data_IF_296288080979
#
_entry.id   IF_296288080979
#
_cell.length_a   1.000
_cell.length_b   1.000
_cell.length_c   1.000
_cell.angle_alpha   90.00
_cell.angle_beta   90.00
_cell.angle_gamma   90.00
#
_symmetry.space_group_name_H-M   'P 1'
#
loop_
_entity.id
_entity.type
_entity.pdbx_description
1 polymer ?
#
# COMPACT_ATOMS: atom_id res chain seq x y z
N UNK A 1 -14.20 2.02 -12.90
CA UNK A 1 -12.93 1.21 -12.68
C UNK A 1 -13.96 -0.03 -12.05
N UNK A 2 -13.05 -1.20 -11.99
CA UNK A 2 -13.90 -2.18 -10.86
C UNK A 2 -13.33 -1.93 -9.46
N UNK A 3 -13.70 -1.76 -8.25
CA UNK A 3 -13.65 -1.68 -7.07
C UNK A 3 -13.18 -3.16 -6.75
N UNK A 4 -12.39 -3.89 -6.88
CA UNK A 4 -11.92 -5.20 -6.66
C UNK A 4 -11.68 -5.19 -5.07
N UNK A 5 -11.82 -4.78 -3.90
CA UNK A 5 -11.67 -4.41 -2.50
C UNK A 5 -13.35 -4.12 -2.04
N UNK A 6 -14.27 -3.66 -2.91
CA UNK A 6 -15.57 -3.57 -2.40
C UNK A 6 -16.45 -5.02 -1.22
N UNK A 7 -15.30 -6.10 -2.12
CA UNK A 7 -16.38 -7.40 -1.68
C UNK A 7 -15.53 -8.03 -0.67
N UNK A 8 -14.30 -7.53 -0.30
CA UNK A 8 -13.80 -7.80 0.95
C UNK A 8 -12.96 -6.75 1.89
N UNK A 9 -13.51 -5.65 2.11
CA UNK A 9 -13.65 -4.01 2.68
C UNK A 9 -13.20 -4.20 4.47
N UNK A 10 -14.25 -5.43 4.14
CA UNK A 10 -15.18 -5.37 6.26
C UNK A 10 -13.92 -6.19 6.50
N UNK A 11 -13.43 -6.65 6.25
CA UNK A 11 -12.15 -7.54 6.51
C UNK A 11 -10.60 -6.88 6.54
N UNK A 12 -10.45 -5.99 5.52
CA UNK A 12 -8.98 -5.80 5.46
C UNK A 12 -8.33 -4.83 5.87
N UNK A 13 -9.16 -4.50 7.12
CA UNK A 13 -8.26 -4.18 8.47
C UNK A 13 -7.44 -4.58 9.23
N UNK A 14 -7.84 -6.12 9.27
CA UNK A 14 -7.31 -7.07 10.23
C UNK A 14 -5.33 -7.26 9.32
N UNK A 15 -6.14 -7.31 7.68
CA UNK A 15 -4.14 -7.96 7.10
C UNK A 15 -3.95 -6.62 7.21
N UNK A 16 -3.95 -5.08 7.40
CA UNK A 16 -3.96 -3.77 6.81
C UNK A 16 -3.08 -3.77 8.29
N UNK A 17 -3.61 -4.19 9.46
CA UNK A 17 -2.84 -3.90 10.67
C UNK A 17 -1.54 -4.73 10.72
N UNK A 18 -1.97 -6.00 10.45
CA UNK A 18 -0.47 -6.84 10.48
C UNK A 18 0.53 -6.94 9.39
N UNK A 19 0.15 -6.03 8.61
CA UNK A 19 1.19 -5.70 7.41
C UNK A 19 2.01 -4.59 7.67
N UNK A 20 1.27 -3.96 8.32
CA UNK A 20 1.78 -1.93 8.63
C UNK A 20 2.76 -2.26 10.02
N UNK A 21 2.37 -3.55 10.55
CA UNK A 21 3.26 -3.74 12.21
C UNK A 21 4.74 -4.09 11.53
N UNK A 22 4.73 -4.95 10.10
CA UNK A 22 6.03 -4.87 9.74
C UNK A 22 6.78 -3.87 9.06
N UNK A 23 5.68 -3.22 8.02
CA UNK A 23 6.54 -2.31 7.07
C UNK A 23 6.31 -1.15 7.63
N UNK A 24 5.56 -1.00 8.88
CA UNK A 24 5.47 0.49 9.59
C UNK A 24 7.07 1.63 9.69
N UNK A 25 7.89 0.73 10.63
CA UNK A 25 8.89 0.39 11.29
C UNK A 25 10.24 1.11 10.21
N UNK A 26 10.45 -0.02 9.46
CA UNK A 26 11.23 0.37 8.07
C UNK A 26 10.75 1.86 7.43
N UNK A 27 9.09 2.22 6.79
CA UNK A 27 9.14 3.83 6.41
C UNK A 27 9.06 4.29 6.88
N UNK A 28 9.01 4.34 8.64
CA UNK A 28 8.96 5.41 9.58
C UNK A 28 10.78 5.58 9.68
N UNK A 29 11.47 4.86 9.41
CA UNK A 29 12.77 5.27 9.44
C UNK A 29 13.19 5.85 8.11
N UNK A 30 12.88 5.78 7.05
CA UNK A 30 12.78 6.31 5.54
C UNK A 30 12.62 7.65 5.54
N UNK A 31 11.04 8.03 5.68
CA UNK A 31 10.80 9.56 6.33
C UNK A 31 11.27 10.14 7.30
N UNK A 32 11.65 10.10 8.74
CA UNK A 32 12.13 10.82 9.62
C UNK A 32 13.51 11.64 9.12
N UNK A 33 13.89 11.43 7.66
CA UNK A 33 14.90 12.48 7.45
C UNK A 33 14.40 13.45 6.43
N UNK A 34 13.29 13.41 5.84
CA UNK A 34 12.39 13.95 4.47
C UNK A 34 12.26 15.42 5.44
N UNK A 35 12.54 16.52 4.32
CA UNK A 35 12.72 17.99 4.28
C UNK A 35 11.02 18.50 3.73
N UNK A 36 10.26 18.70 4.70
CA UNK A 36 8.58 18.66 4.97
C UNK A 36 8.31 20.35 4.33
N UNK A 37 9.29 21.22 4.22
CA UNK A 37 9.00 22.35 3.69
C UNK A 37 9.07 22.60 2.42
N UNK A 38 8.96 21.99 1.18
CA UNK A 38 8.98 21.61 0.03
C UNK A 38 7.77 21.40 -0.26
N UNK A 39 6.51 20.68 0.56
CA UNK A 39 5.01 20.49 0.08
C UNK A 39 4.65 19.16 0.65
N UNK A 40 3.34 19.15 0.52
CA UNK A 40 2.89 17.38 1.31
C UNK A 40 3.43 16.47 1.24
N UNK A 41 3.63 15.56 1.84
CA UNK A 41 3.75 14.02 1.42
C UNK A 41 2.64 13.27 0.89
N UNK A 42 2.86 12.59 -0.29
CA UNK A 42 1.52 11.78 -1.14
C UNK A 42 1.97 10.62 -0.52
N UNK A 43 0.67 10.01 -0.26
CA UNK A 43 0.47 8.87 -0.45
C UNK A 43 -0.87 8.57 -1.51
N UNK A 44 0.05 6.73 -1.91
CA UNK A 44 -0.98 6.50 -3.33
C UNK A 44 -1.53 5.48 -2.62
N UNK A 45 -2.50 5.19 -2.83
CA UNK A 45 -3.77 3.50 -2.09
C UNK A 45 -3.60 4.35 -0.35
N UNK A 46 -4.30 4.71 0.00
CA UNK A 46 -4.45 5.35 1.57
C UNK A 46 -4.83 3.71 2.10
N UNK A 47 -5.92 3.23 1.55
CA UNK A 47 -6.82 2.18 1.85
C UNK A 47 -7.64 2.20 3.16
N UNK A 48 -7.11 1.60 4.63
CA UNK A 48 -7.77 1.93 5.67
C UNK A 48 -7.25 2.72 6.42
N UNK A 49 -6.38 3.42 5.97
CA UNK A 49 -5.64 4.79 6.72
C UNK A 49 -5.08 4.06 7.84
N UNK A 50 -4.16 3.25 7.69
CA UNK A 50 -2.62 2.49 8.67
C UNK A 50 -1.79 3.04 8.11
N UNK A 51 -0.93 2.90 6.89
CA UNK A 51 0.43 3.68 6.51
C UNK A 51 0.51 5.23 6.72
N UNK A 52 -1.00 5.65 6.46
CA UNK A 52 -1.28 7.31 6.83
C UNK A 52 -0.65 7.75 8.46
N UNK A 53 -1.67 7.07 9.05
CA UNK A 53 -0.85 7.05 10.64
C UNK A 53 0.26 6.77 11.02
N UNK A 54 1.82 6.13 10.14
CA UNK A 54 2.71 6.23 10.35
C UNK A 54 3.74 7.03 9.66
N UNK A 55 3.15 7.82 8.38
CA UNK A 55 3.54 8.59 7.55
C UNK A 55 3.23 10.17 8.79
N UNK A 56 2.30 10.16 9.39
CA UNK A 56 1.73 11.33 10.39
C UNK A 56 2.82 11.27 11.75
N UNK A 57 2.44 10.29 11.91
CA UNK A 57 3.92 9.85 13.38
C UNK A 57 5.20 10.13 13.16
N UNK A 58 5.62 9.47 11.40
CA UNK A 58 7.06 10.03 11.19
C UNK A 58 7.45 11.44 11.18
N UNK A 59 6.37 12.27 10.39
CA UNK A 59 6.60 13.25 9.78
C UNK A 59 5.63 14.50 10.65
N UNK A 60 5.50 14.80 11.83
CA UNK A 60 4.63 15.23 12.56
C UNK A 60 4.09 16.73 11.87
N UNK A 61 5.37 17.59 11.24
CA UNK A 61 4.63 18.78 10.76
C UNK A 61 4.41 18.69 9.12
N UNK A 62 4.13 17.37 8.48
CA UNK A 62 3.93 17.33 7.55
C UNK A 62 2.29 17.05 7.02
N UNK A 63 2.07 18.12 6.19
CA UNK A 63 0.95 17.95 5.30
C UNK A 63 0.92 16.82 4.76
N UNK A 64 0.05 15.99 4.89
CA UNK A 64 -0.15 14.63 4.07
C UNK A 64 -1.97 14.64 3.14
N UNK A 65 -1.28 14.33 1.46
CA UNK A 65 -2.61 14.23 0.67
C UNK A 65 -2.27 12.86 0.57
N UNK A 66 -4.17 12.00 0.75
CA UNK A 66 -4.37 10.35 0.63
C UNK A 66 -5.26 10.23 -0.04
N UNK A 67 -4.70 9.85 -1.54
CA UNK A 67 -5.60 9.13 -2.63
C UNK A 67 -6.12 7.70 -2.01
N UNK A 68 -7.06 7.38 -2.67
CA UNK A 68 -7.47 6.50 -2.41
C UNK A 68 -8.90 6.07 -3.34
N UNK A 69 -8.71 5.00 -4.38
CA UNK A 69 -10.34 5.05 -5.28
C UNK A 69 -11.03 4.63 -4.88
N UNK A 70 -11.27 3.54 -3.98
CA UNK A 70 -12.02 2.72 -3.34
C UNK A 70 -13.01 3.67 -2.34
N UNK A 71 -14.18 3.65 -2.63
CA UNK A 71 -15.48 4.15 -2.22
C UNK A 71 -15.48 3.71 -0.10
N UNK A 72 -15.44 2.26 -0.46
CA UNK A 72 -15.12 1.79 1.05
C UNK A 72 -14.16 1.89 1.92
N UNK A 73 -12.86 1.17 1.27
CA UNK A 73 -11.01 1.67 1.89
C UNK A 73 -11.38 3.62 2.59
N UNK A 74 -12.23 4.24 1.14
CA UNK A 74 -11.75 5.72 1.84
C UNK A 74 -12.46 6.16 2.83
N UNK A 75 -14.01 5.36 3.10
CA UNK A 75 -14.86 5.53 4.34
C UNK A 75 -14.22 4.93 5.80
N UNK A 76 -13.48 3.56 5.91
CA UNK A 76 -12.68 3.10 6.65
C UNK A 76 -11.39 4.76 6.80
N UNK A 77 -10.48 4.90 6.03
CA UNK A 77 -9.68 5.86 6.06
C UNK A 77 -9.98 7.55 6.49
N UNK A 78 -11.48 7.98 6.43
CA UNK A 78 -12.17 8.91 6.23
C UNK A 78 -12.49 8.60 8.06
N UNK A 79 -13.21 7.54 8.66
CA UNK A 79 -13.77 7.48 10.10
C UNK A 79 -12.17 7.61 10.88
N UNK A 80 -11.00 7.20 10.25
CA UNK A 80 -10.05 7.20 10.90
C UNK A 80 -9.41 8.58 11.37
N UNK A 81 -8.98 9.12 9.95
CA UNK A 81 -8.83 10.37 10.43
C UNK A 81 -9.80 11.48 10.64
N UNK A 82 -11.00 11.18 10.96
CA UNK A 82 -11.93 11.84 11.37
C UNK A 82 -12.21 11.82 13.16
N UNK A 83 -11.31 10.78 13.43
CA UNK A 83 -11.20 10.64 14.89
C UNK A 83 -9.86 11.01 15.73
N UNK A 84 -9.41 11.30 15.05
CA UNK A 84 -7.83 12.25 15.40
C UNK A 84 -7.81 13.15 15.06
N UNK A 85 -7.76 14.38 16.00
CA UNK A 85 -7.35 15.94 16.03
C UNK A 85 -6.40 16.15 14.95
N UNK A 86 -5.23 14.84 15.41
CA UNK A 86 -3.89 15.62 14.44
C UNK A 86 -4.12 15.21 12.68
N UNK A 87 -4.53 14.18 13.04
CA UNK A 87 -4.84 14.05 10.87
C UNK A 87 -5.60 14.73 10.61
N UNK A 88 -7.02 15.13 11.15
CA UNK A 88 -7.90 16.13 11.09
C UNK A 88 -7.62 17.21 10.27
N UNK A 89 -6.33 17.66 10.83
CA UNK A 89 -6.11 19.31 11.07
C UNK A 89 -4.73 19.07 9.52
N UNK A 90 -4.47 17.65 9.44
CA UNK A 90 -3.35 17.36 8.60
C UNK A 90 -3.32 16.84 7.08
N UNK A 91 -4.46 15.87 7.07
CA UNK A 91 -4.65 15.28 6.37
C UNK A 91 -5.56 15.53 5.39
N UNK A 92 -5.53 15.27 4.06
CA UNK A 92 -6.60 15.77 3.01
C UNK A 92 -6.73 14.41 2.23
N UNK A 93 -7.70 13.52 2.55
CA UNK A 93 -8.52 12.41 1.75
C UNK A 93 -8.91 12.81 0.40
N UNK A 94 -8.83 12.11 -0.79
CA UNK A 94 -9.31 12.23 -1.92
C UNK A 94 -9.11 10.93 -2.47
N UNK A 95 -9.79 11.13 -3.47
CA UNK A 95 -10.78 9.60 -4.21
C UNK A 95 -9.78 9.54 -5.41
N UNK A 96 -8.36 10.37 -5.60
CA UNK A 96 -8.46 10.17 -6.71
C UNK A 96 -7.24 8.52 -7.64
N UNK A 97 -7.42 8.07 -8.38
CA UNK A 97 -6.71 6.57 -8.93
C UNK A 97 -5.16 7.32 -9.29
N UNK A 98 -4.40 6.38 -9.24
CA UNK A 98 -3.07 6.78 -9.07
C UNK A 98 -2.45 7.35 -10.88
N UNK A 99 -3.44 6.94 -11.54
CA UNK A 99 -2.90 6.95 -13.33
C UNK A 99 -3.53 8.84 -13.71
N UNK A 100 -4.34 8.94 -12.31
CA UNK A 100 -5.11 10.59 -13.01
C UNK A 100 -5.49 11.35 -12.09
N UNK A 101 -4.49 10.98 -10.78
CA UNK A 101 -4.40 12.00 -9.38
C UNK A 101 -4.23 13.19 -9.69
N UNK A 102 -4.82 14.20 -9.42
CA UNK A 102 -4.17 15.63 -9.20
C UNK A 102 -3.14 15.91 -8.44
N UNK A 103 -2.20 16.30 -8.84
CA UNK A 103 -0.96 16.35 -8.08
C UNK A 103 -0.70 18.04 -7.43
N UNK A 104 0.04 17.85 -6.68
CA UNK A 104 -0.19 19.42 -5.96
C UNK A 104 1.56 20.13 -7.02
N UNK A 105 1.73 20.96 -7.07
CA UNK A 105 2.84 22.24 -7.55
C UNK A 105 4.40 21.18 -7.26
N UNK A 106 4.49 21.13 -5.78
CA UNK A 106 5.42 20.25 -5.36
C UNK A 106 5.19 19.25 -4.48
N UNK A 107 6.33 18.26 -3.84
CA UNK A 107 6.20 17.38 -3.35
C UNK A 107 7.15 16.99 -2.69
N UNK A 108 7.11 16.51 -1.04
CA UNK A 108 8.13 16.43 0.22
C UNK A 108 8.71 14.82 -0.05
N UNK A 109 7.58 13.80 -0.32
CA UNK A 109 7.78 12.60 -0.63
C UNK A 109 6.89 12.06 -1.03
N UNK A 110 6.47 10.62 -1.36
CA UNK A 110 5.91 9.70 -2.37
C UNK A 110 5.63 8.54 -1.09
N UNK A 111 4.44 7.85 -0.60
CA UNK A 111 4.48 6.77 -0.36
C UNK A 111 3.32 5.73 -1.24
N UNK A 112 3.80 4.62 -1.55
CA UNK A 112 2.80 4.22 -2.16
C UNK A 112 3.01 1.88 -2.26
N UNK A 113 1.96 1.69 -1.20
CA UNK A 113 2.04 0.57 -0.40
C UNK A 113 0.92 -0.46 -1.19
N UNK A 114 1.10 -1.02 -1.58
CA UNK A 114 0.26 -2.13 -2.63
C UNK A 114 -0.27 -1.51 -3.44
N UNK A 115 0.15 -0.99 -4.13
CA UNK A 115 -0.14 -0.22 -5.88
C UNK A 115 0.55 -0.35 -6.51
N UNK A 116 1.61 -0.19 -6.68
CA UNK A 116 2.07 -0.26 -7.61
C UNK A 116 2.41 -1.52 -8.75
N UNK A 117 1.81 -2.69 -8.10
CA UNK A 117 1.66 -3.72 -9.23
C UNK A 117 -0.01 -3.63 -9.81
N UNK A 118 -0.64 -3.34 -9.22
CA UNK A 118 -2.28 -2.73 -10.07
C UNK A 118 -2.01 -1.64 -11.38
N UNK A 119 -0.70 -0.80 -11.68
CA UNK A 119 -0.70 -0.22 -12.95
C UNK A 119 0.30 -1.29 -14.02
N UNK A 120 0.22 -1.31 -15.16
CA UNK A 120 1.04 -1.70 -16.52
C UNK A 120 2.21 -1.05 -15.67
N UNK A 121 3.17 -1.77 -16.91
CA UNK A 121 4.93 -0.77 -16.73
C UNK A 121 4.59 0.44 -17.75
N UNK A 122 3.76 0.71 -18.68
CA UNK A 122 3.41 2.03 -19.14
C UNK A 122 2.97 2.96 -18.40
N UNK A 123 2.05 2.63 -17.64
CA UNK A 123 1.08 3.52 -16.23
C UNK A 123 2.04 4.04 -15.14
N UNK A 124 2.74 2.76 -14.79
CA UNK A 124 4.08 3.29 -13.82
C UNK A 124 5.00 4.98 -14.55
N UNK A 125 5.66 4.14 -15.28
CA UNK A 125 6.45 4.75 -15.93
C UNK A 125 5.32 6.70 -16.11
N UNK A 126 4.68 6.68 -16.87
CA UNK A 126 3.90 8.26 -16.45
C UNK A 126 3.98 8.55 -14.95
N UNK A 127 3.33 7.81 -13.93
CA UNK A 127 3.49 8.03 -13.19
C UNK A 127 4.58 8.35 -12.39
N UNK A 128 5.39 7.94 -12.90
CA UNK A 128 7.07 8.53 -12.33
C UNK A 128 7.94 9.60 -12.76
N UNK A 129 7.14 9.61 -13.91
CA UNK A 129 7.47 11.13 -14.62
C UNK A 129 7.19 12.25 -14.33
N UNK A 130 5.48 12.47 -13.66
CA UNK A 130 4.62 13.13 -13.07
C UNK A 130 5.29 13.29 -11.80
N UNK A 131 5.77 12.65 -11.08
CA UNK A 131 6.10 12.62 -9.51
C UNK A 131 7.60 13.42 -9.60
N UNK A 132 8.26 12.63 -10.19
CA UNK A 132 9.70 13.07 -10.12
C UNK A 132 9.48 14.71 -10.41
N UNK A 133 8.88 15.33 -11.28
CA UNK A 133 8.57 16.61 -11.93
C UNK A 133 8.55 17.48 -10.61
N UNK A 134 7.90 16.58 -9.40
CA UNK A 134 7.16 17.87 -8.64
C UNK A 134 8.16 17.47 -7.23
N UNK A 135 9.07 16.08 -7.14
CA UNK A 135 10.09 16.10 -6.09
C UNK A 135 11.27 16.84 -6.11
N UNK A 136 11.82 17.35 -4.90
CA UNK A 136 13.29 17.73 -4.87
C UNK A 136 13.95 17.28 -5.23
N UNK A 137 15.52 17.50 -5.50
CA UNK A 137 16.31 16.18 -5.85
C UNK A 137 16.56 15.23 -4.28
N UNK A 138 16.82 14.33 -4.05
CA UNK A 138 17.12 13.94 -3.04
C UNK A 138 15.43 12.98 -2.01
N UNK A 139 14.40 13.64 -2.60
CA UNK A 139 13.28 13.00 -2.05
C UNK A 139 12.94 11.55 -2.22
N UNK A 140 12.40 10.85 -1.32
CA UNK A 140 12.18 9.62 -1.55
C UNK A 140 10.88 9.42 -2.18
N UNK A 141 10.40 8.61 -2.98
CA UNK A 141 9.41 7.49 -3.20
C UNK A 141 9.32 6.33 -2.60
N UNK A 142 8.58 5.68 -1.98
CA UNK A 142 8.79 4.98 -0.80
C UNK A 142 7.37 3.81 -1.36
N UNK A 143 7.99 2.75 -1.82
CA UNK A 143 7.37 1.52 -2.77
C UNK A 143 7.34 0.23 -2.01
N UNK A 144 6.05 0.17 -1.21
CA UNK A 144 6.45 -1.53 -0.86
C UNK A 144 5.92 -2.77 -2.18
N UNK A 145 6.53 -4.09 -1.98
CA UNK A 145 6.47 -4.82 -2.83
C UNK A 145 5.87 -5.80 -2.57
N UNK A 146 5.12 -6.45 -3.40
CA UNK A 146 4.79 -7.78 -2.62
C UNK A 146 5.35 -9.18 -2.50
N UNK A 147 6.58 -8.98 -2.79
CA UNK A 147 7.37 -10.14 -2.39
C UNK A 147 7.36 -11.09 -3.80
N UNK A 148 6.73 -10.49 -5.10
CA UNK A 148 6.84 -11.87 -5.99
C UNK A 148 7.06 -10.64 -7.12
N UNK A 149 8.74 -11.47 -7.44
CA UNK A 149 9.22 -10.35 -8.43
C UNK A 149 9.29 -11.01 -10.33
N UNK A 150 8.80 -11.96 -10.06
CA UNK A 150 8.36 -12.83 -11.26
C UNK A 150 6.87 -13.73 -11.10
N UNK A 151 6.34 -13.78 -12.53
CA UNK A 151 5.35 -14.56 -12.23
C UNK A 151 5.84 -16.41 -12.01
N UNK A 152 4.19 -16.53 -10.95
CA UNK A 152 4.70 -18.10 -10.65
C UNK A 152 2.93 -18.58 -9.76
N UNK A 153 3.16 -19.88 -9.88
CA UNK A 153 2.29 -21.03 -9.30
C UNK A 153 2.25 -20.38 -7.61
N UNK A 154 1.41 -19.87 -6.79
CA UNK A 154 1.29 -19.63 -5.35
C UNK A 154 0.07 -20.44 -5.06
N UNK A 155 0.02 -21.78 -4.37
CA UNK A 155 -1.05 -23.14 -3.99
C UNK A 155 -1.31 -21.65 -2.64
N UNK A 156 -2.76 -22.15 -3.14
CA UNK A 156 -3.71 -21.30 -2.07
C UNK A 156 -3.12 -21.72 -0.56
N UNK A 157 -2.63 -20.67 0.24
CA UNK A 157 -2.10 -20.98 1.82
C UNK A 157 -2.37 -19.78 2.53
N UNK A 158 -2.74 -20.35 3.92
CA UNK A 158 -3.55 -19.07 4.89
C UNK A 158 -2.37 -18.31 5.86
N UNK A 159 -2.88 -17.48 4.95
CA UNK A 159 -1.39 -16.27 5.08
C UNK A 159 -1.97 -15.68 6.70
N UNK A 160 -3.11 -15.20 7.30
CA UNK A 160 -3.78 -14.75 8.67
C UNK A 160 -4.90 -15.78 8.87
N UNK A 161 -4.62 -15.99 10.95
CA UNK A 161 -5.68 -16.26 11.42
C UNK A 161 -6.09 -15.31 12.71
N UNK A 162 -6.98 -15.06 12.51
CA UNK A 162 -7.11 -13.93 13.67
C UNK A 162 -8.60 -14.18 14.84
N UNK A 163 -8.98 -14.07 15.90
CA UNK A 163 -9.89 -13.86 16.63
C UNK A 163 -10.38 -12.81 17.25
N UNK A 164 -11.81 -12.52 16.67
CA UNK A 164 -12.38 -11.46 17.13
C UNK A 164 -13.68 -11.80 17.83
N UNK A 165 -14.11 -11.48 19.58
CA UNK A 165 -14.95 -12.06 20.19
C UNK A 165 -14.86 -13.82 19.74
N UNK A 166 -16.12 -14.07 19.51
CA UNK A 166 -16.44 -15.92 19.20
C UNK A 166 -16.60 -15.87 17.41
N UNK A 167 -15.88 -15.37 16.70
CA UNK A 167 -15.39 -15.51 15.43
C UNK A 167 -14.35 -15.73 15.32
N UNK A 168 -13.52 -16.46 14.31
CA UNK A 168 -12.04 -16.64 13.73
C UNK A 168 -12.15 -16.55 12.26
N UNK A 169 -11.25 -15.22 11.94
CA UNK A 169 -11.06 -15.08 10.64
C UNK A 169 -9.80 -15.21 9.70
N UNK A 170 -9.68 -16.14 8.66
CA UNK A 170 -8.71 -16.84 7.88
C UNK A 170 -8.85 -16.36 6.57
N UNK A 171 -7.34 -15.92 6.70
CA UNK A 171 -6.94 -15.38 4.77
C UNK A 171 -6.56 -16.02 4.26
N UNK A 172 -6.78 -16.61 3.02
CA UNK A 172 -6.09 -17.89 2.08
C UNK A 172 -5.85 -16.69 0.89
N UNK A 173 -4.56 -16.70 0.42
CA UNK A 173 -3.88 -16.17 -0.50
C UNK A 173 -3.48 -17.54 -1.94
N UNK A 174 -3.56 -16.75 -3.25
CA UNK A 174 -3.27 -17.85 -4.08
C UNK A 174 -2.30 -17.07 -5.33
N UNK A 175 -2.23 -17.30 -6.26
CA UNK A 175 -1.68 -16.80 -7.45
C UNK A 175 -1.69 -18.03 -8.37
N UNK A 176 -1.87 -17.43 -9.48
CA UNK A 176 -1.15 -17.78 -10.92
C UNK A 176 -1.10 -17.11 -12.09
N UNK A 177 0.10 -17.45 -12.62
CA UNK A 177 0.74 -16.53 -13.57
C UNK A 177 -0.42 -16.11 -15.24
N UNK A 178 -0.38 -15.22 -15.60
CA UNK A 178 -1.52 -14.38 -16.51
C UNK A 178 -0.62 -14.35 -17.74
N UNK A 179 -0.85 -13.08 -18.56
CA UNK A 179 -0.22 -12.86 -19.66
C UNK A 179 1.11 -12.12 -19.05
N UNK A 180 2.64 -12.18 -19.64
CA UNK A 180 3.73 -11.14 -19.34
C UNK A 180 4.01 -11.15 -18.23
N UNK A 181 4.46 -10.23 -17.59
CA UNK A 181 4.57 -10.13 -16.09
C UNK A 181 3.68 -9.92 -14.91
N UNK A 182 2.26 -10.18 -15.41
CA UNK A 182 1.12 -10.37 -14.76
C UNK A 182 0.85 -11.70 -14.11
N UNK A 183 0.02 -11.35 -12.60
CA UNK A 183 -0.49 -12.61 -12.29
C UNK A 183 -1.44 -11.99 -11.31
N UNK A 184 -2.40 -13.81 -11.74
CA UNK A 184 -4.16 -12.80 -11.00
C UNK A 184 -3.51 -13.50 -9.83
N UNK A 185 -4.03 -12.75 -8.18
CA UNK A 185 -4.37 -13.53 -7.15
C UNK A 185 -5.59 -13.55 -6.85
N UNK A 186 -5.97 -14.67 -6.32
CA UNK A 186 -7.23 -14.83 -5.65
C UNK A 186 -6.73 -14.97 -4.21
N UNK A 187 -7.78 -14.40 -2.96
CA UNK A 187 -7.91 -14.34 -1.87
C UNK A 187 -9.20 -14.56 -1.28
N UNK A 188 -9.05 -15.55 -0.31
CA UNK A 188 -10.17 -15.85 0.35
C UNK A 188 -10.63 -15.83 1.99
N UNK A 189 -11.54 -14.96 2.11
CA UNK A 189 -11.64 -14.76 3.60
C UNK A 189 -12.49 -15.74 4.41
N UNK A 190 -12.36 -16.37 5.32
CA UNK A 190 -13.51 -17.26 5.81
C UNK A 190 -13.50 -16.81 7.61
N UNK A 191 -14.74 -17.16 7.88
CA UNK A 191 -15.35 -16.83 9.45
C UNK A 191 -15.88 -18.02 10.14
N UNK A 192 -15.56 -18.35 11.04
CA UNK A 192 -15.40 -19.59 11.47
C UNK A 192 -16.16 -19.26 13.09
N UNK A 193 -16.87 -20.42 13.40
CA UNK A 193 -17.76 -20.15 14.96
C UNK A 193 -16.30 -20.56 15.51
N UNK A 194 -16.77 -21.06 16.62
CA UNK A 194 -15.38 -21.64 18.27
C UNK A 194 -15.60 -23.26 17.92
N UNK A 195 -16.89 -23.64 17.17
CA UNK A 195 -17.04 -25.38 16.84
C UNK A 195 -16.29 -25.44 15.68
N UNK A 196 -15.29 -24.84 14.93
CA UNK A 196 -14.41 -24.34 13.64
C UNK A 196 -15.27 -24.56 12.15
N UNK A 197 -16.91 -24.29 12.39
CA UNK A 197 -17.67 -24.32 11.38
C UNK A 197 -17.67 -23.30 10.55
N UNK A 198 -17.37 -23.26 9.15
CA UNK A 198 -16.85 -21.94 8.44
C UNK A 198 -18.62 -21.55 8.43
N UNK A 199 -18.79 -20.52 8.83
CA UNK A 199 -20.26 -19.90 8.29
C UNK A 199 -20.31 -18.53 7.60
N UNK A 200 -19.19 -18.31 6.75
CA UNK A 200 -19.28 -17.42 5.75
C UNK A 200 -17.97 -17.28 5.18
N UNK A 201 -18.03 -17.60 4.02
CA UNK A 201 -16.76 -17.50 3.09
C UNK A 201 -16.97 -16.52 1.95
N UNK A 202 -16.02 -15.83 1.74
CA UNK A 202 -15.85 -14.55 0.52
C UNK A 202 -14.82 -14.44 -0.04
N UNK A 203 -14.59 -14.78 -1.55
CA UNK A 203 -13.65 -14.93 -2.40
C UNK A 203 -13.61 -13.86 -3.39
N UNK A 204 -12.74 -13.31 -3.67
CA UNK A 204 -12.12 -11.96 -4.58
C UNK A 204 -10.94 -12.19 -5.37
N UNK A 205 -10.67 -11.67 -6.47
CA UNK A 205 -9.37 -11.96 -7.65
C UNK A 205 -9.01 -10.32 -7.64
N UNK A 206 -7.69 -10.35 -7.94
CA UNK A 206 -6.99 -9.22 -8.91
C UNK A 206 -6.13 -9.08 -9.48
N UNK A 207 -5.36 -8.72 -10.62
CA UNK A 207 -4.37 -8.66 -11.88
C UNK A 207 -3.44 -8.02 -10.84
N UNK A 208 -2.36 -8.30 -10.63
CA UNK A 208 -1.21 -7.81 -9.93
C UNK A 208 0.02 -8.07 -11.08
N UNK A 209 1.12 -6.88 -11.74
CA UNK A 209 1.93 -7.01 -12.31
C UNK A 209 3.18 -7.34 -11.41
N UNK A 210 3.88 -8.09 -11.64
CA UNK A 210 5.08 -8.66 -11.18
C UNK A 210 6.38 -7.42 -11.19
N UNK A 211 7.31 -7.24 -10.37
CA UNK A 211 8.44 -6.63 -10.65
C UNK A 211 9.22 -6.90 -9.38
N UNK A 212 10.54 -6.28 -9.50
CA UNK A 212 11.58 -5.57 -8.53
C UNK A 212 11.93 -4.39 -8.43
N UNK A 213 12.70 -4.17 -7.28
CA UNK A 213 13.13 -1.94 -7.22
C UNK A 213 13.92 -2.08 -8.25
N UNK A 214 14.89 -3.09 -8.54
CA UNK A 214 15.59 -2.35 -10.12
C UNK A 214 14.97 -2.14 -11.51
N UNK A 215 13.56 -2.92 -11.32
CA UNK A 215 13.05 -2.77 -12.79
C UNK A 215 12.18 -1.26 -12.15
N UNK A 216 11.67 -0.90 -11.36
CA UNK A 216 10.93 0.07 -10.61
C UNK A 216 12.22 1.17 -10.61
N UNK A 217 13.03 1.40 -10.30
CA UNK A 217 14.57 2.55 -10.66
C UNK A 217 14.39 3.10 -12.56
N UNK A 218 14.88 1.39 -12.73
CA UNK A 218 14.74 1.64 -14.58
C UNK A 218 13.81 2.45 -14.95
N UNK A 219 12.87 2.23 -14.42
CA UNK A 219 11.45 2.75 -15.39
C UNK A 219 10.99 4.16 -14.33
N UNK A 220 11.85 4.22 -13.59
CA UNK A 220 11.54 5.85 -13.04
C UNK A 220 13.13 6.57 -13.41
N UNK A 221 13.83 6.07 -13.78
CA UNK A 221 15.39 7.22 -14.28
C UNK A 221 15.78 7.54 -13.04
N UNK A 222 15.48 6.42 -11.84
CA UNK A 222 15.79 7.54 -10.27
C UNK A 222 17.10 6.33 -9.94
N UNK A 223 18.09 6.36 -8.73
CA UNK A 223 18.17 5.70 -7.73
C UNK A 223 17.51 4.92 -6.87
N UNK A 224 18.33 3.58 -6.22
CA UNK A 224 17.34 2.98 -5.73
C UNK A 224 17.83 2.09 -4.51
N UNK A 225 17.93 1.85 -3.28
CA UNK A 225 17.95 0.99 -2.28
C UNK A 225 16.98 0.55 -1.54
N UNK A 226 17.11 -1.02 -1.58
CA UNK A 226 16.17 -2.38 -1.02
C UNK A 226 16.47 -2.19 0.58
N UNK A 227 15.35 -2.33 1.31
CA UNK A 227 14.32 -2.47 2.43
C UNK A 227 14.37 -3.65 2.74
N UNK A 228 14.83 -5.27 3.57
CA UNK A 228 13.98 -6.22 3.73
C UNK A 228 14.43 -6.79 5.03
N UNK A 229 15.32 -5.94 5.52
CA UNK A 229 15.00 -6.06 7.07
C UNK A 229 14.98 -4.49 7.95
N UNK A 230 14.54 -4.46 9.54
CA UNK A 230 14.40 -3.66 10.58
C UNK A 230 14.69 -4.35 10.83
N UNK A 231 15.74 -3.14 12.56
CA UNK A 231 16.00 -4.14 13.40
C UNK A 231 15.99 -5.87 13.99
N UNK A 232 17.15 -6.09 12.69
CA UNK A 232 17.68 -7.62 12.79
C UNK A 232 16.12 -8.47 11.90
N UNK A 233 15.12 -8.07 11.65
CA UNK A 233 13.89 -9.12 11.48
C UNK A 233 13.47 -8.38 9.99
N UNK A 234 13.59 -9.95 9.34
CA UNK A 234 12.91 -9.68 7.94
C UNK A 234 11.92 -8.63 7.92
N UNK A 235 11.45 -7.95 7.15
CA UNK A 235 10.10 -7.42 6.95
C UNK A 235 9.83 -7.46 4.66
N UNK A 236 8.55 -6.96 5.07
CA UNK A 236 8.55 -6.84 3.28
C UNK A 236 8.81 -5.99 2.62
N UNK A 237 9.75 -6.20 1.37
CA UNK A 237 10.38 -5.45 1.08
C UNK A 237 9.77 -4.27 0.57
N UNK A 238 10.91 -3.36 0.93
CA UNK A 238 10.35 -1.42 0.45
C UNK A 238 11.80 -1.50 -0.74
N UNK A 239 10.96 -1.02 -1.63
CA UNK A 239 11.75 0.11 -2.47
C UNK A 239 11.97 1.18 -2.17
N UNK A 240 13.01 1.94 -2.06
CA UNK A 240 13.26 3.54 -1.71
C UNK A 240 14.15 4.40 -3.10
N UNK A 241 13.13 4.99 -4.05
CA UNK A 241 14.18 5.47 -5.02
C UNK A 241 14.04 6.87 -4.55
N UNK A 242 15.01 7.36 -5.08
CA UNK A 242 16.35 8.91 -4.91
C UNK A 242 16.11 9.61 -6.98
N UNK A 243 15.48 10.44 -6.57
CA UNK A 243 16.00 11.20 -7.75
C UNK A 243 17.22 12.00 -7.96
#
# INVERSE_FOLDING_TARGET
>A
MIDYYSTSAEFYELVATRHTASSGPPLSSVLRGVDTSHGPVLEIGGGTGRVTEVIASALPQAEIIVAEPSATMRAMLTSRVARDPDLRRRVTVTDGAAQDLPLPDTLSAVVMFGVAGHLTAPERVALWKRLAARLPDGAPIVVELMGVSSPRVIPPVMSLRETIGRQTYEWWIGGEPTEGDAMRFTTTWKVLREDGRTVREVSDSYVWHTFDVARLAAEAGMTSRRITEAGGRAVPEIGVLVK
#
